data_IF_445520753012
#
_entry.id   IF_445520753012
#
_cell.length_a   1.000
_cell.length_b   1.000
_cell.length_c   1.000
_cell.angle_alpha   90.00
_cell.angle_beta   90.00
_cell.angle_gamma   90.00
#
_symmetry.space_group_name_H-M   'P 1'
#
loop_
_entity.id
_entity.type
_entity.pdbx_description
1 polymer ?
#
# COMPACT_ATOMS: atom_id res chain seq x y z
N UNK A 1 1.47 30.85 -11.38
CA UNK A 1 -0.03 31.02 -10.80
C UNK A 1 -0.50 29.85 -10.30
N UNK A 2 -0.90 29.81 -9.06
CA UNK A 2 -2.03 28.75 -8.28
C UNK A 2 -3.28 28.77 -8.69
N UNK A 3 -3.38 27.68 -9.75
CA UNK A 3 -4.61 27.30 -10.05
C UNK A 3 -5.44 26.77 -8.46
N UNK A 4 -6.97 27.69 -8.32
CA UNK A 4 -7.13 27.22 -7.49
C UNK A 4 -7.23 25.90 -7.74
N UNK A 5 -7.14 24.78 -6.67
CA UNK A 5 -8.22 23.46 -7.22
C UNK A 5 -9.51 23.77 -6.51
N UNK A 6 -10.22 22.93 -7.54
CA UNK A 6 -11.55 22.80 -7.40
C UNK A 6 -11.79 21.83 -5.99
N UNK A 7 -12.47 21.81 -5.31
CA UNK A 7 -12.77 20.90 -4.38
C UNK A 7 -13.81 19.81 -4.76
N UNK A 8 -13.06 18.82 -5.52
CA UNK A 8 -13.36 17.59 -6.03
C UNK A 8 -12.48 16.40 -5.72
N UNK A 9 -13.13 15.73 -5.45
CA UNK A 9 -12.35 14.41 -4.61
C UNK A 9 -11.00 13.37 -5.41
N UNK A 10 -10.16 13.80 -5.29
CA UNK A 10 -9.40 13.38 -6.13
C UNK A 10 -9.26 12.17 -6.42
N UNK A 11 -9.11 11.79 -7.93
CA UNK A 11 -9.18 10.41 -7.87
C UNK A 11 -8.38 9.57 -7.29
N UNK A 12 -7.51 7.91 -7.28
CA UNK A 12 -6.84 7.08 -6.59
C UNK A 12 -5.84 7.22 -7.68
N UNK A 13 -4.93 7.48 -7.40
CA UNK A 13 -3.56 8.06 -7.47
C UNK A 13 -2.59 7.14 -8.15
N UNK A 14 -2.35 6.63 -10.11
CA UNK A 14 -1.57 5.47 -10.20
C UNK A 14 -0.36 5.90 -10.11
N UNK A 15 0.84 4.81 -9.66
CA UNK A 15 2.61 5.23 -9.68
C UNK A 15 2.96 4.15 -10.85
N UNK A 16 3.97 4.69 -11.51
CA UNK A 16 4.28 3.60 -12.06
C UNK A 16 5.13 2.85 -11.32
N UNK A 17 5.99 1.80 -12.25
CA UNK A 17 6.79 0.53 -10.86
C UNK A 17 7.84 1.42 -11.84
N UNK A 18 8.71 1.36 -10.92
CA UNK A 18 10.68 1.49 -11.02
C UNK A 18 11.14 0.48 -10.58
N UNK A 19 12.40 -0.02 -10.69
CA UNK A 19 13.22 -1.34 -10.41
C UNK A 19 13.63 -0.99 -8.93
N UNK A 20 13.30 -2.55 -8.38
CA UNK A 20 13.65 -2.61 -7.16
C UNK A 20 15.01 -2.18 -6.42
N UNK A 21 15.71 -1.89 -5.17
CA UNK A 21 16.66 -1.36 -5.01
C UNK A 21 17.89 -2.21 -4.93
N UNK A 22 17.60 -3.49 -4.76
CA UNK A 22 18.60 -4.53 -5.49
C UNK A 22 19.02 -4.70 -6.86
N UNK A 23 18.57 -3.70 -8.08
CA UNK A 23 18.21 -3.32 -9.82
C UNK A 23 19.15 -2.46 -9.87
N UNK A 24 19.05 -1.47 -8.67
CA UNK A 24 20.00 0.13 -9.39
C UNK A 24 21.23 0.63 -9.18
N UNK A 25 21.83 0.96 -9.92
CA UNK A 25 23.46 1.63 -8.92
C UNK A 25 23.08 1.91 -8.00
N UNK A 26 24.54 1.82 -7.17
CA UNK A 26 24.26 2.50 -5.48
C UNK A 26 24.55 4.26 -6.36
N UNK A 27 25.17 4.22 -7.07
CA UNK A 27 25.95 5.73 -7.57
C UNK A 27 24.91 6.63 -7.84
N UNK A 28 23.61 6.18 -8.46
CA UNK A 28 22.67 6.80 -8.49
C UNK A 28 21.68 7.32 -7.98
N UNK A 29 21.84 8.54 -7.03
CA UNK A 29 21.66 9.10 -6.64
C UNK A 29 19.62 9.25 -6.35
N UNK A 30 19.44 9.38 -7.82
CA UNK A 30 17.75 9.61 -8.14
C UNK A 30 17.60 8.27 -8.67
N UNK A 31 18.02 7.75 -8.76
CA UNK A 31 17.05 5.89 -9.12
C UNK A 31 16.81 5.44 -7.72
N UNK A 32 18.18 5.67 -7.11
CA UNK A 32 17.94 5.31 -5.37
C UNK A 32 16.84 5.40 -4.67
N UNK A 33 16.59 7.14 -4.60
CA UNK A 33 15.32 7.62 -4.48
C UNK A 33 14.24 7.02 -4.72
N UNK A 34 13.99 7.20 -6.28
CA UNK A 34 12.96 6.08 -6.49
C UNK A 34 12.16 5.09 -5.83
N UNK A 35 12.96 4.03 -6.53
CA UNK A 35 13.13 2.79 -5.72
C UNK A 35 12.93 2.96 -4.02
N UNK A 36 13.77 3.22 -3.25
CA UNK A 36 13.05 3.62 -2.31
C UNK A 36 11.45 4.07 -1.67
N UNK A 37 11.02 5.35 -2.48
CA UNK A 37 10.21 5.65 -2.99
C UNK A 37 9.27 4.53 -2.95
N UNK A 38 9.09 3.77 -4.34
CA UNK A 38 8.20 2.74 -4.30
C UNK A 38 8.09 1.81 -2.91
N UNK A 39 9.43 1.23 -2.51
CA UNK A 39 9.18 0.53 -1.25
C UNK A 39 8.64 0.50 -0.56
N UNK A 40 8.50 2.27 0.19
CA UNK A 40 7.65 2.68 1.15
C UNK A 40 6.23 2.76 0.99
N UNK A 41 5.75 2.99 -0.48
CA UNK A 41 4.54 2.78 -0.90
C UNK A 41 4.05 1.64 -0.85
N UNK A 42 4.93 0.19 -1.39
CA UNK A 42 4.34 -1.00 -1.37
C UNK A 42 4.47 -1.56 -0.06
N UNK A 43 5.04 -1.02 1.23
CA UNK A 43 4.97 -1.51 2.48
C UNK A 43 4.11 -0.85 3.05
N UNK A 44 3.37 0.09 2.82
CA UNK A 44 2.11 1.06 3.18
C UNK A 44 1.21 -0.16 2.73
N UNK A 45 0.54 -0.08 1.50
CA UNK A 45 0.16 -0.82 0.95
C UNK A 45 0.03 -2.43 1.48
N UNK A 46 0.85 -3.02 1.85
CA UNK A 46 0.61 -4.21 2.90
C UNK A 46 0.19 -3.95 4.04
N UNK A 47 0.43 -3.12 4.77
CA UNK A 47 -0.13 -2.86 5.95
C UNK A 47 -1.45 -2.91 5.98
N UNK A 48 -2.15 -2.06 5.26
CA UNK A 48 -3.51 -2.25 4.50
C UNK A 48 -4.45 -3.28 4.17
N UNK A 49 -3.33 -4.18 3.47
CA UNK A 49 -3.77 -5.65 3.75
C UNK A 49 -4.01 -6.21 4.91
N UNK A 50 -3.53 -5.95 5.43
CA UNK A 50 -3.20 -6.75 6.51
C UNK A 50 -4.35 -6.45 7.43
N UNK A 51 -4.77 -4.97 7.87
CA UNK A 51 -5.86 -4.87 8.46
C UNK A 51 -7.22 -5.23 8.05
N UNK A 52 -7.28 -5.65 6.48
CA UNK A 52 -8.32 -5.80 6.14
C UNK A 52 -8.79 -6.95 6.03
N UNK A 53 -7.69 -8.63 6.05
CA UNK A 53 -7.10 -9.44 6.58
C UNK A 53 -8.04 -9.55 7.72
N UNK A 54 -7.70 -8.76 8.90
CA UNK A 54 -7.54 -8.89 10.13
C UNK A 54 -9.34 -8.94 10.55
N UNK A 55 -9.79 -7.66 10.27
CA UNK A 55 -11.06 -7.49 9.96
C UNK A 55 -12.37 -7.98 9.41
N UNK A 56 -12.13 -8.90 8.53
CA UNK A 56 -12.20 -9.87 7.88
C UNK A 56 -12.62 -11.22 8.83
N UNK A 57 -11.11 -11.42 9.61
CA UNK A 57 -10.99 -12.45 10.79
C UNK A 57 -12.08 -12.27 11.91
N UNK A 58 -12.06 -11.02 12.32
CA UNK A 58 -12.92 -10.50 13.44
C UNK A 58 -14.06 -10.61 12.95
N UNK A 59 -14.47 -10.00 11.77
CA UNK A 59 -15.81 -10.81 11.50
C UNK A 59 -16.34 -12.12 11.10
N UNK A 60 -16.07 -13.18 10.75
CA UNK A 60 -15.66 -14.16 11.19
C UNK A 60 -15.76 -14.88 12.45
N UNK A 61 -15.04 -13.97 13.24
CA UNK A 61 -15.17 -14.65 15.03
C UNK A 61 -16.23 -14.31 15.03
N UNK A 62 -17.00 -13.28 14.86
CA UNK A 62 -18.51 -12.99 15.43
C UNK A 62 -19.48 -13.50 14.80
N UNK A 63 -19.32 -13.85 13.84
CA UNK A 63 -20.16 -14.49 13.19
C UNK A 63 -20.92 -15.81 13.63
N UNK A 64 -19.70 -16.56 12.93
CA UNK A 64 -19.43 -17.88 13.34
C UNK A 64 -19.83 -18.76 15.08
N UNK A 65 -18.93 -18.07 15.63
CA UNK A 65 -18.35 -18.25 17.17
C UNK A 65 -18.12 -19.59 17.59
N UNK A 66 -18.26 -20.35 18.41
CA UNK A 66 -17.79 -21.68 18.84
C UNK A 66 -17.37 -22.53 17.29
N UNK A 67 -18.12 -21.99 16.06
CA UNK A 67 -17.93 -22.85 15.02
C UNK A 67 -16.89 -22.13 14.03
N UNK A 68 -16.04 -21.07 14.47
CA UNK A 68 -14.92 -20.12 13.76
C UNK A 68 -13.54 -20.61 13.43
N UNK A 69 -13.43 -21.96 14.40
CA UNK A 69 -12.25 -22.49 14.14
C UNK A 69 -12.48 -24.21 13.38
N UNK A 70 -13.77 -24.47 13.67
CA UNK A 70 -13.55 -25.82 12.78
C UNK A 70 -13.29 -25.73 11.59
N UNK A 71 -12.13 -26.47 11.40
CA UNK A 71 -11.69 -27.18 9.92
C UNK A 71 -12.43 -28.50 9.29
#
# INVERSE_FOLDING_TARGET
>A
MSTAESWEYPEHRQFERVPTLDQVDPNDRKAVYAARNQKIRDDWVKAMEARLIKEKLDECYRTEGVNHCKF
#
